data_IF_740435435132
#
_entry.id   IF_740435435132
#
_cell.length_a   1.000
_cell.length_b   1.000
_cell.length_c   1.000
_cell.angle_alpha   90.00
_cell.angle_beta   90.00
_cell.angle_gamma   90.00
#
_symmetry.space_group_name_H-M   'P 1'
#
loop_
_entity.id
_entity.type
_entity.pdbx_description
1 polymer ?
#
# COMPACT_ATOMS: atom_id res chain seq x y z
N UNK A 1 -13.04 6.02 -4.23
CA UNK A 1 -11.22 7.07 -4.51
C UNK A 1 -10.75 7.73 -3.34
N UNK A 2 -10.80 7.65 -2.22
CA UNK A 2 -9.64 8.23 -1.17
C UNK A 2 -8.63 6.82 -0.60
N UNK A 3 -9.28 5.68 -0.96
CA UNK A 3 -9.11 4.40 -0.73
C UNK A 3 -7.77 3.88 -1.66
N UNK A 4 -7.72 4.73 -3.36
CA UNK A 4 -6.93 4.93 -4.57
C UNK A 4 -5.69 5.46 -4.39
N UNK A 5 -5.59 6.27 -3.19
CA UNK A 5 -4.83 7.15 -3.27
C UNK A 5 -4.64 8.55 -4.99
N UNK A 6 -5.63 8.27 -5.31
CA UNK A 6 -5.77 8.86 -6.63
C UNK A 6 -6.46 10.03 -6.39
N UNK A 7 -5.96 11.58 -7.05
CA UNK A 7 -6.56 12.97 -7.37
C UNK A 7 -8.26 12.09 -7.45
N UNK A 8 -8.89 13.14 -6.88
CA UNK A 8 -10.33 13.32 -7.02
C UNK A 8 -11.15 14.69 -6.75
N UNK A 9 -11.60 15.27 -7.81
CA UNK A 9 -12.59 16.58 -8.43
C UNK A 9 -13.78 16.25 -7.39
N UNK A 10 -14.07 17.59 -6.71
CA UNK A 10 -15.63 17.84 -6.49
C UNK A 10 -15.60 19.33 -7.00
N UNK A 11 -16.76 19.56 -7.92
CA UNK A 11 -17.29 20.78 -8.27
C UNK A 11 -18.37 21.51 -7.34
N UNK A 12 -17.98 22.63 -6.67
CA UNK A 12 -18.85 23.02 -5.49
C UNK A 12 -19.35 23.85 -6.10
N UNK A 13 -20.66 24.14 -6.66
CA UNK A 13 -20.81 25.89 -7.05
C UNK A 13 -21.13 26.74 -5.82
N UNK A 14 -21.10 28.07 -6.21
CA UNK A 14 -21.31 28.83 -5.26
C UNK A 14 -22.37 29.39 -3.84
N UNK A 15 -23.43 28.97 -4.49
CA UNK A 15 -24.63 28.64 -3.72
C UNK A 15 -25.00 26.97 -2.88
N UNK A 16 -24.56 26.65 -3.77
CA UNK A 16 -24.12 25.53 -2.22
C UNK A 16 -23.31 25.57 -1.10
N UNK A 17 -22.45 25.93 -1.50
CA UNK A 17 -21.03 26.69 -0.72
C UNK A 17 -21.46 27.26 0.71
N UNK A 18 -22.43 28.38 0.36
CA UNK A 18 -22.92 29.17 1.20
C UNK A 18 -24.07 28.17 2.13
N UNK A 19 -24.78 27.12 1.58
CA UNK A 19 -25.85 26.47 2.60
C UNK A 19 -24.92 26.52 4.08
N UNK A 20 -25.72 26.64 4.89
CA UNK A 20 -25.97 26.02 6.40
C UNK A 20 -25.75 24.69 6.22
N UNK A 21 -24.60 23.90 6.93
CA UNK A 21 -24.34 22.50 6.82
C UNK A 21 -24.01 22.36 8.51
N UNK A 22 -24.94 20.73 8.61
CA UNK A 22 -24.34 20.38 10.06
C UNK A 22 -23.09 20.04 10.11
N UNK A 23 -21.62 20.80 11.48
CA UNK A 23 -20.91 19.61 11.31
C UNK A 23 -20.75 18.41 11.66
N UNK A 24 -19.70 17.69 11.07
CA UNK A 24 -19.83 16.49 10.99
C UNK A 24 -19.18 16.09 13.06
N UNK A 25 -19.87 14.80 13.29
CA UNK A 25 -19.91 14.76 14.58
C UNK A 25 -18.56 13.70 14.90
N UNK A 26 -17.67 13.02 13.93
CA UNK A 26 -16.97 12.61 13.70
C UNK A 26 -15.65 12.74 12.19
N UNK A 27 -14.46 12.30 12.65
CA UNK A 27 -13.31 12.89 11.77
C UNK A 27 -13.95 11.67 10.68
N UNK A 28 -13.35 11.47 9.39
CA UNK A 28 -13.89 10.78 8.44
C UNK A 28 -12.95 9.54 8.67
N UNK A 29 -13.75 8.58 8.54
CA UNK A 29 -12.78 6.96 8.72
C UNK A 29 -12.48 6.46 7.55
N UNK A 30 -11.73 6.28 6.82
CA UNK A 30 -11.09 5.15 5.43
C UNK A 30 -10.95 4.04 6.06
N UNK A 31 -12.61 3.05 5.24
CA UNK A 31 -12.31 1.69 5.80
C UNK A 31 -11.23 1.16 5.00
N UNK A 32 -10.61 0.31 5.35
CA UNK A 32 -9.62 -0.24 4.05
C UNK A 32 -10.44 -1.81 4.70
N UNK A 33 -10.84 -2.42 3.80
CA UNK A 33 -11.63 -3.95 3.49
C UNK A 33 -10.28 -5.05 3.92
N UNK A 34 -10.33 -5.94 4.93
CA UNK A 34 -9.17 -6.78 4.57
C UNK A 34 -9.35 -7.72 3.58
N UNK A 35 -8.28 -8.42 3.09
CA UNK A 35 -8.37 -9.63 2.58
C UNK A 35 -9.22 -10.23 2.87
N UNK A 36 -9.65 -10.91 1.74
CA UNK A 36 -10.66 -12.01 2.02
C UNK A 36 -9.29 -13.24 2.57
N UNK A 37 -9.48 -14.27 3.66
CA UNK A 37 -9.21 -15.31 4.29
C UNK A 37 -8.57 -16.55 3.43
N UNK A 38 -9.52 -16.89 2.14
CA UNK A 38 -9.63 -17.63 1.69
C UNK A 38 -8.76 -17.35 0.52
N UNK A 39 -8.40 -15.97 -0.49
CA UNK A 39 -7.67 -15.67 -0.81
C UNK A 39 -6.07 -15.46 -0.33
N UNK A 40 -6.17 -15.05 0.53
CA UNK A 40 -4.98 -14.84 1.31
C UNK A 40 -4.34 -16.37 1.35
N UNK A 41 -4.67 -17.40 2.40
CA UNK A 41 -4.30 -18.38 2.11
C UNK A 41 -3.81 -19.09 0.87
N UNK A 42 -4.39 -18.82 0.09
CA UNK A 42 -4.35 -19.33 -2.00
C UNK A 42 -2.73 -18.77 -2.29
N UNK A 43 -2.66 -17.54 -1.99
CA UNK A 43 -1.95 -16.70 -2.52
C UNK A 43 -0.56 -17.34 -1.44
N UNK A 44 -1.00 -17.29 -0.53
CA UNK A 44 0.33 -17.58 0.46
C UNK A 44 0.92 -18.95 0.32
N UNK A 45 0.38 -19.87 0.32
CA UNK A 45 0.37 -21.59 -0.10
C UNK A 45 1.45 -21.25 -1.72
N UNK A 46 0.76 -20.86 -3.05
CA UNK A 46 1.32 -20.16 -3.76
C UNK A 46 3.06 -19.58 -3.71
N UNK A 47 2.90 -18.70 -3.03
CA UNK A 47 4.36 -17.37 -3.09
C UNK A 47 4.98 -18.65 -2.48
N UNK A 48 4.86 -18.85 -1.60
CA UNK A 48 5.88 -20.11 -0.73
C UNK A 48 6.51 -21.47 -1.63
N UNK A 49 5.47 -21.80 -2.49
CA UNK A 49 6.08 -23.09 -3.69
C UNK A 49 7.03 -21.85 -4.34
N UNK A 50 6.71 -21.35 -5.06
CA UNK A 50 7.50 -20.55 -6.08
C UNK A 50 8.66 -20.19 -5.17
N UNK A 51 8.84 -19.31 -4.21
CA UNK A 51 9.86 -19.33 -3.32
C UNK A 51 10.83 -20.57 -2.84
N UNK A 52 10.66 -21.53 -2.29
CA UNK A 52 11.33 -22.66 -2.16
C UNK A 52 12.19 -22.80 -3.42
N UNK A 53 11.51 -22.71 -4.17
CA UNK A 53 12.55 -23.67 -5.43
C UNK A 53 13.10 -22.52 -5.82
N UNK A 54 13.53 -21.66 -5.04
CA UNK A 54 14.74 -20.12 -5.86
C UNK A 54 15.53 -20.17 -5.07
N UNK A 55 17.04 -20.23 -4.91
CA UNK A 55 18.08 -20.41 -4.68
C UNK A 55 18.66 -19.10 -3.95
N UNK A 56 18.22 -17.93 -4.66
CA UNK A 56 18.06 -16.60 -4.86
C UNK A 56 16.62 -15.63 -5.03
N UNK A 57 16.90 -15.16 -3.98
CA UNK A 57 15.85 -14.44 -4.21
C UNK A 57 16.04 -12.51 -4.11
N UNK A 58 15.54 -11.76 -4.97
CA UNK A 58 15.70 -10.60 -4.72
C UNK A 58 14.37 -9.79 -5.05
N UNK A 59 14.37 -8.55 -4.18
CA UNK A 59 13.13 -7.66 -3.55
C UNK A 59 13.16 -6.53 -4.61
N UNK A 60 11.68 -6.33 -5.35
CA UNK A 60 11.88 -4.89 -5.78
C UNK A 60 10.59 -4.47 -5.30
N UNK A 61 10.92 -3.00 -4.88
CA UNK A 61 9.58 -2.04 -4.26
C UNK A 61 9.69 -0.92 -4.88
N UNK A 62 8.84 -0.10 -5.26
CA UNK A 62 8.95 1.02 -6.05
C UNK A 62 7.74 2.03 -5.39
N UNK A 63 7.66 3.23 -5.99
CA UNK A 63 7.04 4.58 -5.54
C UNK A 63 5.37 4.01 -4.61
N UNK A 64 4.77 2.79 -5.21
CA UNK A 64 3.32 2.23 -4.62
C UNK A 64 3.82 2.40 -2.92
N UNK A 65 4.93 1.41 -2.45
CA UNK A 65 5.26 1.31 -1.46
C UNK A 65 5.17 2.85 -0.65
N UNK A 66 5.62 3.83 -1.01
CA UNK A 66 5.59 4.99 -0.60
C UNK A 66 4.46 5.35 -0.51
N UNK A 67 3.39 5.42 -1.43
CA UNK A 67 2.17 5.89 -1.57
C UNK A 67 1.18 5.05 -0.42
N UNK A 68 1.51 3.82 -0.20
CA UNK A 68 0.88 3.32 1.15
C UNK A 68 1.20 3.19 2.52
N UNK A 69 2.38 3.57 2.45
CA UNK A 69 3.48 4.24 3.38
C UNK A 69 3.98 2.99 4.54
N UNK A 70 4.55 1.81 3.51
CA UNK A 70 4.58 0.71 3.68
C UNK A 70 6.67 0.75 3.75
N UNK A 71 7.19 1.75 3.78
CA UNK A 71 8.85 2.17 3.75
C UNK A 71 9.19 1.34 5.29
N UNK A 72 8.14 1.36 6.21
CA UNK A 72 9.03 0.98 7.50
C UNK A 72 8.80 -0.52 7.51
N UNK A 73 7.01 -0.84 7.01
CA UNK A 73 7.20 -2.18 7.20
C UNK A 73 8.56 -3.09 5.95
N UNK A 74 8.23 -2.17 5.04
CA UNK A 74 9.78 -3.16 4.03
C UNK A 74 10.72 -3.27 4.36
N UNK A 75 11.58 -2.14 4.88
CA UNK A 75 13.04 -2.10 5.62
C UNK A 75 12.76 -3.52 6.84
N UNK A 76 11.94 -3.18 8.05
CA UNK A 76 12.17 -4.48 8.63
C UNK A 76 11.65 -5.64 8.09
N UNK A 77 11.40 -6.02 7.19
CA UNK A 77 10.82 -7.29 6.59
C UNK A 77 12.11 -7.65 5.65
N UNK A 78 13.00 -6.62 5.11
CA UNK A 78 14.41 -7.15 4.23
C UNK A 78 15.47 -6.82 5.31
N UNK A 79 15.14 -6.65 6.84
CA UNK A 79 16.10 -6.85 7.42
C UNK A 79 16.22 -8.35 8.41
N UNK A 80 14.83 -8.58 8.10
CA UNK A 80 15.03 -9.76 8.59
C UNK A 80 15.25 -11.00 7.92
N UNK A 81 14.83 -10.73 6.53
CA UNK A 81 15.49 -11.93 5.69
C UNK A 81 16.52 -11.51 5.27
N UNK A 82 17.38 -12.20 6.02
CA UNK A 82 18.99 -11.83 5.34
C UNK A 82 19.82 -12.71 4.47
N UNK A 83 19.54 -11.97 2.82
CA UNK A 83 19.80 -12.96 1.97
C UNK A 83 19.29 -11.84 0.73
N UNK A 84 18.27 -10.76 0.73
CA UNK A 84 18.15 -10.20 -0.55
C UNK A 84 18.39 -8.61 -0.61
N UNK A 85 19.10 -8.95 -2.02
CA UNK A 85 19.79 -7.61 -2.67
C UNK A 85 18.62 -7.03 -3.08
N UNK A 86 18.55 -5.21 -2.43
CA UNK A 86 18.11 -4.36 -2.50
C UNK A 86 17.86 -3.82 -3.65
N UNK A 87 16.79 -3.79 -4.85
CA UNK A 87 17.16 -2.66 -6.13
C UNK A 87 15.94 -2.40 -6.45
N UNK A 88 16.14 -0.90 -6.20
CA UNK A 88 15.11 -0.11 -6.33
C UNK A 88 15.01 -0.26 -7.78
N UNK A 89 13.67 0.52 -8.64
CA UNK A 89 13.40 0.78 -9.96
C UNK A 89 14.60 1.77 -10.55
N UNK A 90 14.95 2.67 -10.07
CA UNK A 90 15.70 3.87 -10.49
C UNK A 90 17.34 3.62 -9.93
N UNK A 91 17.50 2.57 -9.57
CA UNK A 91 19.30 2.12 -9.27
C UNK A 91 19.88 3.28 -7.90
N UNK A 92 19.14 3.82 -7.62
CA UNK A 92 19.66 5.18 -6.62
C UNK A 92 19.40 3.74 -5.32
N UNK A 93 19.97 4.02 -4.33
CA UNK A 93 19.58 3.20 -3.00
C UNK A 93 18.29 3.33 -2.31
N UNK A 94 17.72 2.49 -2.06
CA UNK A 94 16.18 2.89 -1.57
C UNK A 94 16.70 2.32 0.21
N UNK A 95 16.10 3.35 1.14
CA UNK A 95 15.43 3.37 2.28
C UNK A 95 16.36 3.61 3.44
#
# INVERSE_FOLDING_TARGET
MLTQHRPGYLMLPADVAKAKATPPAHRLLIHTLPADENQLAGFREHAERMLRSSRRVSLLADFLAQRYGLQNALREWVAKVAGCLRHDADGQRAF
#
